data_IF_982506659806
#
_entry.id   IF_982506659806
#
_cell.length_a   1.000
_cell.length_b   1.000
_cell.length_c   1.000
_cell.angle_alpha   90.00
_cell.angle_beta   90.00
_cell.angle_gamma   90.00
#
_symmetry.space_group_name_H-M   'P 1'
#
loop_
_entity.id
_entity.type
_entity.pdbx_description
1 polymer ?
#
# COMPACT_ATOMS: atom_id res chain seq x y z
N UNK A 1 11.59 -15.12 -32.77
CA UNK A 1 9.87 -15.39 -32.37
C UNK A 1 9.83 -14.90 -31.22
N UNK A 2 9.89 -13.75 -30.09
CA UNK A 2 10.04 -13.64 -29.11
C UNK A 2 8.61 -13.30 -28.48
N UNK A 3 7.94 -14.51 -28.33
CA UNK A 3 6.75 -14.49 -27.69
C UNK A 3 6.45 -14.09 -26.19
N UNK A 4 5.85 -13.33 -25.44
CA UNK A 4 5.21 -13.02 -23.98
C UNK A 4 6.59 -13.53 -23.22
N UNK A 5 7.56 -13.37 -23.04
CA UNK A 5 8.06 -13.20 -21.58
C UNK A 5 7.25 -12.56 -21.04
N UNK A 6 6.42 -13.32 -19.98
CA UNK A 6 5.72 -13.00 -18.91
C UNK A 6 7.13 -12.47 -17.70
N UNK A 7 6.41 -11.15 -17.46
CA UNK A 7 7.95 -10.65 -16.24
C UNK A 7 7.60 -11.51 -14.80
N UNK A 8 8.19 -12.39 -15.31
CA UNK A 8 7.91 -13.44 -13.68
C UNK A 8 8.45 -12.66 -12.60
N UNK A 9 9.97 -11.63 -12.49
CA UNK A 9 9.90 -10.99 -11.13
C UNK A 9 8.43 -10.06 -10.69
N UNK A 10 7.60 -9.67 -11.81
CA UNK A 10 6.61 -8.96 -11.32
C UNK A 10 5.93 -9.92 -10.69
N UNK A 11 5.23 -10.88 -10.95
CA UNK A 11 4.34 -11.72 -10.47
C UNK A 11 4.71 -11.97 -9.39
N UNK A 12 6.24 -12.36 -8.65
CA UNK A 12 6.57 -12.85 -7.42
C UNK A 12 6.44 -11.44 -6.39
N UNK A 13 7.23 -10.29 -7.43
CA UNK A 13 6.95 -8.99 -6.23
C UNK A 13 5.37 -8.91 -5.91
N UNK A 14 4.40 -8.92 -6.91
CA UNK A 14 2.97 -8.95 -6.05
C UNK A 14 2.65 -9.90 -5.10
N UNK A 15 3.03 -11.44 -5.57
CA UNK A 15 2.58 -12.10 -4.49
C UNK A 15 3.38 -12.24 -3.05
N UNK A 16 4.39 -11.93 -2.95
CA UNK A 16 5.27 -11.60 -1.88
C UNK A 16 4.68 -10.11 -1.24
N UNK A 17 4.26 -8.73 -2.12
CA UNK A 17 3.24 -7.53 -1.35
C UNK A 17 2.05 -8.23 -0.56
N UNK A 18 1.65 -8.75 -1.17
CA UNK A 18 -0.08 -9.25 -1.01
C UNK A 18 -0.03 -10.57 0.32
N UNK A 19 1.15 -11.26 0.06
CA UNK A 19 0.97 -11.85 1.62
C UNK A 19 2.08 -10.55 2.64
N UNK A 20 2.82 -9.77 2.68
CA UNK A 20 3.40 -9.03 3.81
C UNK A 20 1.94 -7.97 4.08
N UNK A 21 1.31 -7.61 3.02
CA UNK A 21 0.32 -7.14 3.01
C UNK A 21 -1.28 -7.28 4.03
N UNK A 22 -1.21 -8.93 4.34
CA UNK A 22 -2.14 -9.67 4.90
C UNK A 22 -1.33 -9.53 6.75
N UNK A 23 -0.23 -10.20 6.65
CA UNK A 23 0.52 -9.81 7.70
C UNK A 23 0.55 -8.27 8.36
N UNK A 24 0.25 -7.36 7.76
CA UNK A 24 -0.18 -5.96 8.38
C UNK A 24 -1.22 -5.74 8.86
N UNK A 25 -2.18 -6.35 8.42
CA UNK A 25 -3.93 -5.78 8.66
C UNK A 25 -4.26 -7.38 9.71
N UNK A 26 -3.28 -8.23 9.94
CA UNK A 26 -3.91 -9.24 10.84
C UNK A 26 -4.25 -8.74 12.36
N UNK A 27 -3.39 -7.96 12.72
CA UNK A 27 -4.10 -7.88 14.30
C UNK A 27 -5.24 -6.80 14.00
N UNK A 28 -5.41 -6.08 13.18
CA UNK A 28 -6.29 -4.95 12.78
C UNK A 28 -7.80 -6.42 12.34
N UNK A 29 -7.75 -6.90 11.47
CA UNK A 29 -8.48 -8.35 11.31
C UNK A 29 -9.29 -9.04 12.91
N UNK A 30 -8.23 -9.20 13.42
CA UNK A 30 -8.56 -10.11 14.76
C UNK A 30 -8.86 -9.19 16.37
N UNK A 31 -8.83 -8.11 16.05
CA UNK A 31 -9.41 -7.06 17.19
C UNK A 31 -8.30 -6.19 17.31
N UNK A 32 -6.79 -6.77 17.29
CA UNK A 32 -6.02 -5.80 18.11
C UNK A 32 -5.69 -4.49 17.13
N UNK A 33 -6.81 -3.84 17.38
CA UNK A 33 -6.43 -2.28 16.67
C UNK A 33 -6.52 -1.44 17.37
N UNK A 34 -6.01 0.11 16.50
CA UNK A 34 -5.73 0.87 17.22
C UNK A 34 -6.55 1.59 18.23
N UNK A 35 -7.89 1.40 18.77
CA UNK A 35 -8.46 1.73 19.75
C UNK A 35 -8.75 1.30 20.72
N UNK A 36 -7.76 -0.45 20.62
CA UNK A 36 -7.75 -0.93 21.83
C UNK A 36 -6.77 -0.48 22.71
N UNK A 37 -6.80 0.39 23.46
CA UNK A 37 -6.16 1.26 24.64
C UNK A 37 -4.97 0.25 25.26
N UNK A 38 -5.36 -1.26 25.25
CA UNK A 38 -4.74 -1.85 25.97
C UNK A 38 -3.19 -2.42 24.96
N UNK A 39 -2.45 -1.74 24.74
CA UNK A 39 -1.15 -1.58 24.46
C UNK A 39 -0.47 -2.70 24.19
N UNK A 40 0.69 -3.25 23.25
CA UNK A 40 1.41 -4.39 23.29
C UNK A 40 2.15 -4.73 24.69
N UNK A 41 2.00 -6.11 25.28
CA UNK A 41 3.23 -6.12 26.24
C UNK A 41 4.26 -7.44 25.46
N UNK A 42 5.02 -7.77 26.64
CA UNK A 42 6.17 -8.62 26.58
C UNK A 42 6.37 -8.86 24.93
N UNK A 43 6.46 -10.69 24.14
CA UNK A 43 6.56 -10.62 22.92
C UNK A 43 5.85 -9.93 21.87
N UNK A 44 4.42 -9.81 22.50
CA UNK A 44 3.95 -9.26 21.06
C UNK A 44 4.28 -7.68 21.08
N UNK A 45 4.57 -6.99 22.08
CA UNK A 45 5.14 -5.67 21.62
C UNK A 45 6.55 -5.26 20.83
N UNK A 46 7.49 -6.60 20.45
CA UNK A 46 8.79 -6.64 19.56
C UNK A 46 7.82 -7.33 18.04
N UNK A 47 7.18 -7.77 18.41
CA UNK A 47 6.39 -8.31 17.19
C UNK A 47 5.97 -7.34 16.31
N UNK A 48 4.73 -6.30 16.83
CA UNK A 48 4.38 -5.19 16.55
C UNK A 48 5.53 -4.03 16.27
N UNK A 49 6.30 -3.91 16.91
CA UNK A 49 7.44 -2.96 16.51
C UNK A 49 8.45 -3.15 15.44
N UNK A 50 8.26 -4.71 15.42
CA UNK A 50 9.03 -5.79 13.86
C UNK A 50 8.02 -5.17 12.44
N UNK A 51 6.85 -5.54 12.69
CA UNK A 51 6.05 -5.29 11.49
C UNK A 51 6.21 -3.55 11.07
N UNK A 52 5.75 -2.39 12.18
CA UNK A 52 5.77 -1.42 12.01
C UNK A 52 7.11 -1.14 11.53
N UNK A 53 8.10 -1.41 11.74
CA UNK A 53 9.78 -1.43 10.92
C UNK A 53 9.90 -2.03 9.59
N UNK A 54 9.27 -3.13 9.68
CA UNK A 54 9.97 -3.73 8.09
C UNK A 54 8.97 -4.24 7.10
N UNK A 55 7.47 -3.94 7.46
CA UNK A 55 5.70 -4.44 6.73
C UNK A 55 5.08 -3.38 6.38
N UNK A 56 4.89 -2.56 7.69
CA UNK A 56 3.91 -1.39 7.90
C UNK A 56 4.23 -0.38 6.99
N UNK A 57 3.65 -0.16 6.30
CA UNK A 57 2.90 1.36 4.82
C UNK A 57 4.18 0.67 3.24
N UNK A 58 4.82 -0.56 3.91
CA UNK A 58 5.74 -0.62 2.59
C UNK A 58 4.82 -1.52 1.56
N UNK A 59 4.51 -2.61 1.62
CA UNK A 59 3.73 -3.36 0.54
C UNK A 59 3.17 -2.90 -0.32
N UNK A 60 1.81 -2.40 0.36
CA UNK A 60 1.12 -1.47 0.06
C UNK A 60 1.49 -0.59 -1.64
N UNK A 61 2.82 0.34 -1.02
CA UNK A 61 3.48 1.32 -1.96
C UNK A 61 4.21 0.11 -3.22
N UNK A 62 4.76 -0.87 -2.87
CA UNK A 62 4.96 -1.73 -4.18
C UNK A 62 3.85 -2.32 -4.81
N UNK A 63 3.00 -2.63 -3.89
CA UNK A 63 2.21 -2.48 -4.93
C UNK A 63 1.37 -2.04 -5.71
N UNK A 64 1.00 -0.55 -5.22
CA UNK A 64 0.62 0.20 -6.38
C UNK A 64 1.64 0.66 -7.41
N UNK A 65 3.32 0.73 -7.28
CA UNK A 65 3.72 0.95 -7.69
C UNK A 65 3.38 -0.06 -8.96
N UNK A 66 3.26 -1.36 -8.84
CA UNK A 66 3.46 -2.26 -9.55
C UNK A 66 2.22 -2.18 -10.36
N UNK A 67 0.84 -2.12 -9.66
CA UNK A 67 -0.33 -1.57 -10.74
C UNK A 67 -0.01 -0.98 -11.80
N UNK A 68 0.65 0.31 -11.36
CA UNK A 68 1.11 1.71 -12.52
C UNK A 68 1.79 0.73 -13.93
N UNK A 69 2.84 -0.09 -13.33
CA UNK A 69 3.92 -0.97 -14.26
C UNK A 69 3.06 -1.86 -15.09
N UNK A 70 2.09 -2.76 -14.36
CA UNK A 70 1.09 -3.85 -14.80
C UNK A 70 0.10 -2.95 -15.87
N UNK A 71 -0.33 -1.34 -15.46
CA UNK A 71 -1.46 -0.82 -16.46
C UNK A 71 -0.86 -0.47 -17.54
N UNK A 72 0.51 0.01 -17.97
CA UNK A 72 1.33 0.00 -18.79
C UNK A 72 1.61 -1.70 -19.64
N UNK A 73 1.81 -2.01 -19.13
CA UNK A 73 1.80 -3.52 -20.31
C UNK A 73 0.75 -3.87 -20.38
N UNK A 74 -0.48 -4.06 -20.19
CA UNK A 74 -1.52 -4.24 -20.29
C UNK A 74 -2.02 -3.78 -21.46
N UNK A 75 -2.02 -2.39 -21.17
CA UNK A 75 -2.19 -1.31 -22.26
C UNK A 75 -1.48 -1.14 -23.81
N UNK A 76 0.18 -1.41 -23.31
CA UNK A 76 0.74 -2.10 -24.50
C UNK A 76 -0.01 -3.11 -25.42
N UNK A 77 -0.19 -3.95 -24.67
CA UNK A 77 -0.45 -5.32 -25.04
C UNK A 77 -1.43 -5.40 -26.04
N UNK A 78 -2.55 -4.47 -25.53
CA UNK A 78 -4.01 -4.78 -26.16
C UNK A 78 -3.40 -3.37 -27.60
N UNK A 79 -3.19 -2.04 -27.09
CA UNK A 79 -2.64 -1.80 -28.49
C UNK A 79 -2.64 -2.17 -29.65
N UNK A 80 -1.34 -3.19 -29.11
CA UNK A 80 -0.59 -3.76 -30.50
C UNK A 80 -1.10 -5.11 -30.92
N UNK A 81 -2.71 -5.20 -30.37
CA UNK A 81 -3.57 -6.14 -30.30
C UNK A 81 -4.94 -5.56 -31.18
N UNK A 82 -4.72 -4.63 -31.41
CA UNK A 82 -5.49 -3.46 -32.04
C UNK A 82 -7.29 -3.72 -31.37
N UNK A 83 -6.92 -4.18 -29.74
CA UNK A 83 -8.45 -4.25 -29.32
C UNK A 83 -8.18 -3.35 -28.16
N UNK A 84 -9.66 -2.41 -28.60
CA UNK A 84 -10.39 -1.17 -28.03
C UNK A 84 -9.84 -0.87 -25.74
N UNK A 85 -8.57 -1.06 -26.06
CA UNK A 85 -7.74 -0.49 -24.91
C UNK A 85 -8.37 0.13 -23.51
N UNK A 86 -8.65 1.32 -23.88
CA UNK A 86 -9.80 2.23 -22.39
C UNK A 86 -10.64 1.20 -22.89
N UNK A 87 -11.81 0.85 -23.00
CA UNK A 87 -13.28 -0.09 -22.97
C UNK A 87 -12.77 -1.31 -21.67
N UNK A 88 -11.55 -1.70 -22.03
CA UNK A 88 -11.71 -3.08 -21.64
C UNK A 88 -10.26 -2.54 -20.28
N UNK A 89 -9.86 -1.95 -20.04
CA UNK A 89 -9.12 -1.53 -19.00
C UNK A 89 -10.23 -0.81 -17.97
N UNK A 90 -11.10 -0.06 -18.41
CA UNK A 90 -11.94 0.53 -17.67
C UNK A 90 -13.24 -0.23 -17.25
N UNK A 91 -13.05 -1.73 -18.25
CA UNK A 91 -14.71 -2.63 -17.51
C UNK A 91 -13.91 -3.37 -16.44
N UNK A 92 -11.95 -3.53 -16.16
CA UNK A 92 -11.37 -4.00 -15.16
C UNK A 92 -11.60 -3.33 -14.05
N UNK A 93 -11.22 -1.81 -14.40
CA UNK A 93 -11.38 -1.26 -13.09
C UNK A 93 -12.86 -0.95 -12.41
N UNK A 94 -14.08 -1.23 -13.18
CA UNK A 94 -15.14 -1.21 -12.46
C UNK A 94 -15.58 -1.98 -11.89
N UNK A 95 -15.23 -3.68 -12.41
CA UNK A 95 -15.37 -4.55 -11.93
C UNK A 95 -14.22 -4.30 -10.31
N UNK A 96 -12.94 -4.07 -10.34
CA UNK A 96 -12.17 -3.85 -9.14
C UNK A 96 -12.75 -3.08 -8.13
N UNK A 97 -14.06 -1.97 -8.51
CA UNK A 97 -14.16 -1.08 -7.81
C UNK A 97 -15.44 -1.84 -7.10
N UNK A 98 -16.67 -2.62 -8.22
CA UNK A 98 -17.38 -3.29 -7.38
C UNK A 98 -17.20 -4.12 -6.54
N UNK A 99 -15.71 -5.10 -6.82
CA UNK A 99 -15.26 -5.68 -5.89
C UNK A 99 -14.90 -5.41 -4.86
N UNK A 100 -14.43 -4.66 -4.46
CA UNK A 100 -13.68 -3.48 -3.67
C UNK A 100 -15.00 -2.58 -2.63
N UNK A 101 -16.09 -2.51 -3.38
CA UNK A 101 -17.11 -1.42 -2.44
C UNK A 101 -17.78 -3.02 -1.93
N UNK A 102 -17.93 -3.83 -2.52
CA UNK A 102 -18.24 -5.57 -2.02
C UNK A 102 -17.59 -5.89 -0.28
N UNK A 103 -16.20 -5.61 -0.57
CA UNK A 103 -15.65 -6.68 -0.16
C UNK A 103 -15.13 -5.43 1.32
N UNK A 104 -15.29 -4.14 1.05
CA UNK A 104 -15.12 -3.31 2.35
C UNK A 104 -16.34 -3.48 3.12
N UNK A 105 -17.68 -3.47 2.45
CA UNK A 105 -19.06 -3.39 3.23
C UNK A 105 -19.12 -5.22 3.78
N UNK A 106 -18.61 -6.00 3.53
CA UNK A 106 -19.36 -7.40 3.87
C UNK A 106 -17.94 -7.55 4.47
N UNK A 107 -16.56 -7.67 3.91
CA UNK A 107 -15.94 -8.60 4.84
C UNK A 107 -14.70 -7.24 5.67
N UNK A 108 -14.52 -6.88 4.99
CA UNK A 108 -13.01 -6.12 6.17
C UNK A 108 -12.67 -4.27 5.16
N UNK A 109 -12.72 -3.22 6.03
CA UNK A 109 -12.71 -2.04 5.95
C UNK A 109 -12.05 -1.39 5.92
N UNK A 110 -10.22 -2.28 5.73
CA UNK A 110 -9.04 -1.64 4.96
C UNK A 110 -8.82 -1.63 3.60
N UNK A 111 -9.96 -1.96 2.73
CA UNK A 111 -10.26 -2.04 1.36
C UNK A 111 -9.16 -1.38 0.13
N UNK A 112 -8.11 -1.73 0.07
CA UNK A 112 -7.34 -0.53 -0.84
C UNK A 112 -8.23 -0.82 -2.11
N UNK A 113 -8.43 -1.51 -2.74
CA UNK A 113 -8.99 -2.30 -4.36
C UNK A 113 -9.86 -1.15 -4.76
N UNK A 114 -10.89 -0.31 -3.74
CA UNK A 114 -12.11 0.53 -4.33
C UNK A 114 -11.11 1.89 -4.91
N UNK A 115 -9.81 2.24 -3.60
CA UNK A 115 -8.82 3.16 -3.71
C UNK A 115 -8.13 3.05 -4.94
N UNK A 116 -7.73 1.94 -5.58
CA UNK A 116 -7.26 1.92 -6.68
C UNK A 116 -7.93 2.00 -8.08
N UNK A 117 -9.05 1.32 -7.73
CA UNK A 117 -10.06 1.72 -9.31
C UNK A 117 -10.49 2.94 -9.38
N UNK A 118 -10.07 3.84 -8.45
CA UNK A 118 -10.91 5.55 -8.20
C UNK A 118 -9.34 5.78 -8.71
N UNK A 119 -8.02 5.67 -8.29
CA UNK A 119 -6.99 6.03 -9.18
C UNK A 119 -6.87 5.70 -10.08
N UNK A 120 -6.91 4.09 -10.59
CA UNK A 120 -6.74 4.00 -12.18
C UNK A 120 -7.47 4.86 -13.40
N UNK A 121 -8.60 5.34 -12.79
CA UNK A 121 -9.62 6.03 -13.73
C UNK A 121 -8.45 7.05 -13.85
N UNK A 122 -8.00 7.81 -13.04
CA UNK A 122 -6.94 8.94 -13.34
C UNK A 122 -5.77 8.25 -14.27
N UNK A 123 -5.23 7.41 -13.95
CA UNK A 123 -4.13 6.79 -15.04
C UNK A 123 -4.05 6.98 -16.04
N UNK A 124 -5.82 6.42 -16.65
CA UNK A 124 -6.15 6.26 -18.10
C UNK A 124 -5.26 7.82 -19.20
N UNK A 125 -5.57 8.83 -18.05
CA UNK A 125 -5.75 10.02 -19.01
C UNK A 125 -4.17 10.34 -19.00
N UNK A 126 -3.51 9.59 -18.47
CA UNK A 126 -2.08 9.80 -18.86
C UNK A 126 -1.15 8.61 -18.96
N UNK A 127 -1.84 7.71 -20.22
CA UNK A 127 -1.20 6.55 -20.90
C UNK A 127 -0.89 7.11 -22.33
N UNK A 128 -1.36 8.16 -22.79
CA UNK A 128 -0.43 8.92 -24.18
C UNK A 128 0.16 9.97 -23.63
N UNK A 129 0.45 10.76 -22.34
CA UNK A 129 1.38 11.38 -22.18
C UNK A 129 2.78 11.02 -22.33
N UNK A 130 3.68 12.42 -22.52
CA UNK A 130 4.81 12.37 -22.37
C UNK A 130 5.32 11.65 -21.28
N UNK A 131 7.00 11.19 -21.05
CA UNK A 131 7.46 10.21 -20.35
C UNK A 131 8.01 11.42 -18.67
N UNK A 132 8.33 13.00 -19.70
CA UNK A 132 8.83 13.61 -18.63
C UNK A 132 6.93 14.24 -17.78
N UNK A 133 5.85 14.66 -18.43
CA UNK A 133 4.93 14.87 -17.66
C UNK A 133 4.16 13.61 -16.86
N UNK A 134 4.69 12.29 -17.33
CA UNK A 134 3.95 11.54 -16.33
C UNK A 134 4.82 11.78 -14.82
N UNK A 135 6.24 11.58 -15.23
CA UNK A 135 7.19 11.75 -14.08
C UNK A 135 7.03 12.68 -13.05
N UNK A 136 6.51 14.12 -13.23
CA UNK A 136 6.38 15.48 -12.97
C UNK A 136 4.85 15.41 -12.46
N UNK A 137 3.75 14.71 -12.95
CA UNK A 137 2.87 14.74 -12.35
C UNK A 137 2.98 13.49 -11.21
N UNK A 138 3.61 12.52 -11.27
CA UNK A 138 3.86 11.73 -10.41
C UNK A 138 4.38 11.94 -9.09
N UNK A 139 5.54 13.28 -9.28
CA UNK A 139 6.45 13.17 -8.24
C UNK A 139 5.24 14.64 -7.47
N UNK A 140 4.48 15.15 -7.91
CA UNK A 140 3.24 16.56 -7.72
C UNK A 140 2.67 15.99 -6.69
N UNK A 141 1.59 14.60 -6.99
CA UNK A 141 0.93 13.92 -6.58
C UNK A 141 1.12 13.49 -5.18
N UNK A 142 2.41 13.15 -5.09
CA UNK A 142 3.37 12.29 -3.92
C UNK A 142 3.60 13.38 -3.00
N UNK A 143 3.92 14.70 -3.65
CA UNK A 143 4.14 15.94 -2.80
C UNK A 143 2.68 16.24 -1.98
N UNK A 144 1.72 16.25 -2.88
CA UNK A 144 0.50 16.99 -2.58
C UNK A 144 0.11 16.09 -1.29
N UNK A 145 0.26 14.58 -1.84
CA UNK A 145 -0.23 13.58 -0.73
C UNK A 145 0.70 13.36 1.12
N UNK A 146 1.70 13.89 1.01
CA UNK A 146 2.58 14.19 1.68
C UNK A 146 2.31 15.53 2.37
N UNK A 147 2.15 16.76 2.02
CA UNK A 147 1.51 17.77 2.54
C UNK A 147 0.49 17.64 3.58
N UNK A 148 -0.49 16.92 2.70
CA UNK A 148 -1.76 16.54 3.44
C UNK A 148 -1.56 15.52 4.61
N UNK A 149 -0.54 14.77 4.38
CA UNK A 149 -0.29 13.87 6.29
C UNK A 149 -0.19 14.58 6.83
N UNK A 150 0.52 15.42 6.88
CA UNK A 150 1.99 16.63 7.53
C UNK A 150 0.68 17.49 8.10
N UNK A 151 -0.23 18.29 7.60
CA UNK A 151 -1.43 19.33 7.67
C UNK A 151 -2.37 18.41 8.91
N UNK A 152 -2.67 16.79 8.79
CA UNK A 152 -3.86 16.13 9.08
C UNK A 152 -2.61 15.96 10.74
N UNK A 153 -1.82 15.28 10.42
CA UNK A 153 -0.87 15.63 11.77
C UNK A 153 -0.95 16.41 12.86
N UNK A 154 -0.66 17.45 12.09
CA UNK A 154 -0.46 18.53 12.85
C UNK A 154 -1.83 18.88 13.63
N UNK A 155 -2.77 19.01 12.65
CA UNK A 155 -4.27 18.76 13.21
C UNK A 155 -5.17 18.18 14.34
N UNK A 156 -4.15 17.00 14.03
CA UNK A 156 -4.59 15.73 15.02
C UNK A 156 -4.31 16.07 16.36
N UNK A 157 -4.99 16.61 17.40
CA UNK A 157 -5.52 16.92 18.94
C UNK A 157 -4.95 15.87 19.28
N UNK A 158 -4.33 16.08 20.40
CA UNK A 158 -3.58 14.61 21.38
C UNK A 158 -4.67 14.78 22.05
N UNK A 159 -6.15 14.88 22.11
CA UNK A 159 -7.20 14.06 22.64
C UNK A 159 -8.03 12.88 22.14
N UNK A 160 -7.74 11.61 22.76
CA UNK A 160 -8.11 10.32 22.04
C UNK A 160 -9.65 10.86 21.47
N UNK A 161 -9.79 10.75 20.25
CA UNK A 161 -11.44 10.70 19.49
C UNK A 161 -12.50 9.70 20.19
N UNK A 162 -13.39 10.35 20.81
CA UNK A 162 -14.59 9.56 21.33
C UNK A 162 -14.61 8.87 20.21
N UNK A 163 -14.60 7.82 19.94
CA UNK A 163 -14.91 6.60 19.10
C UNK A 163 -16.23 6.61 19.07
N UNK A 164 -17.83 6.69 17.97
CA UNK A 164 -19.06 6.72 18.26
C UNK A 164 -18.99 5.16 18.71
N UNK A 165 -19.88 4.47 19.81
CA UNK A 165 -19.91 3.75 19.98
C UNK A 165 -20.00 2.92 19.10
N UNK A 166 -20.82 3.43 17.97
CA UNK A 166 -21.36 2.00 16.72
C UNK A 166 -20.22 1.79 15.88
N UNK A 167 -18.84 2.66 15.50
CA UNK A 167 -17.72 1.45 15.96
C UNK A 167 -16.87 0.29 16.33
N UNK A 168 -17.28 0.34 17.65
CA UNK A 168 -16.81 -0.78 17.96
C UNK A 168 -17.69 -1.77 17.58
N UNK A 169 -18.52 -1.90 16.44
CA UNK A 169 -19.04 -3.05 16.20
C UNK A 169 -18.23 -3.08 14.84
N UNK A 170 -16.99 -2.57 14.37
CA UNK A 170 -16.54 -2.50 13.25
C UNK A 170 -15.36 -3.83 13.66
N UNK A 171 -15.07 -4.32 14.67
CA UNK A 171 -14.03 -5.21 14.37
C UNK A 171 -14.33 -6.14 15.86
N UNK A 172 -14.27 -7.48 15.46
CA UNK A 172 -14.31 -8.51 16.14
C UNK A 172 -13.69 -8.98 17.61
N UNK A 173 -14.03 -9.06 18.53
CA UNK A 173 -13.29 -9.10 19.84
C UNK A 173 -13.52 -8.79 20.78
N UNK A 174 -12.51 -8.21 21.90
CA UNK A 174 -13.03 -7.95 23.16
C UNK A 174 -12.91 -6.32 22.55
N UNK A 175 -14.01 -5.05 22.84
CA UNK A 175 -13.89 -3.93 23.19
C UNK A 175 -14.02 -3.19 24.01
N UNK A 176 -13.89 -1.92 24.51
CA UNK A 176 -13.89 -1.53 25.71
C UNK A 176 -15.24 -1.71 26.64
N UNK A 177 -16.11 -1.81 25.78
CA UNK A 177 -17.68 -2.19 26.69
C UNK A 177 -18.33 -3.65 26.57
N UNK A 178 -17.67 -4.55 25.33
CA UNK A 178 -18.39 -5.46 25.10
C UNK A 178 -17.77 -6.30 24.13
N UNK A 179 -17.90 -7.56 24.16
CA UNK A 179 -17.42 -8.78 23.40
C UNK A 179 -18.32 -8.67 21.63
N UNK A 180 -17.42 -8.36 20.17
CA UNK A 180 -18.47 -8.66 19.35
C UNK A 180 -17.56 -9.89 18.90
N UNK A 181 -18.81 -10.81 18.37
CA UNK A 181 -18.21 -11.93 17.71
C UNK A 181 -18.80 -11.72 16.44
N UNK A 182 -18.13 -11.93 15.24
CA UNK A 182 -18.23 -12.41 14.34
C UNK A 182 -19.26 -12.40 13.86
N UNK A 183 -19.65 -13.47 13.51
CA UNK A 183 -20.98 -14.44 13.63
C UNK A 183 -22.48 -14.12 14.40
N UNK A 184 -22.42 -13.65 15.30
CA UNK A 184 -23.41 -12.85 16.04
C UNK A 184 -23.58 -11.55 15.95
N UNK A 185 -23.08 -10.94 15.47
CA UNK A 185 -23.56 -9.73 15.25
C UNK A 185 -22.81 -9.02 14.23
N UNK A 186 -22.27 -9.99 12.51
CA UNK A 186 -22.43 -9.84 11.73
C UNK A 186 -22.58 -8.55 11.07
N UNK A 187 -24.30 -8.26 11.23
CA UNK A 187 -24.92 -7.64 10.72
C UNK A 187 -24.85 -5.81 11.16
N UNK A 188 -24.54 -5.99 12.44
CA UNK A 188 -24.00 -4.40 12.87
C UNK A 188 -22.66 -4.44 12.35
N UNK A 189 -21.85 -4.93 12.36
CA UNK A 189 -20.32 -4.97 11.55
C UNK A 189 -20.97 -4.25 10.29
N UNK A 190 -21.56 -4.57 9.38
CA UNK A 190 -21.93 -4.30 7.56
C UNK A 190 -22.55 -3.21 7.86
N UNK A 191 -23.34 -2.73 8.76
CA UNK A 191 -23.89 -1.22 8.83
C UNK A 191 -22.93 -0.51 9.47
N UNK A 192 -21.64 -1.09 10.08
CA UNK A 192 -20.57 0.21 11.19
C UNK A 192 -20.04 0.54 9.15
N UNK A 193 -19.19 -0.49 9.04
CA UNK A 193 -18.68 -0.47 7.75
C UNK A 193 -19.09 0.27 6.69
N UNK A 194 -20.41 -0.08 6.65
CA UNK A 194 -21.10 1.17 5.31
C UNK A 194 -21.81 2.63 6.20
N UNK A 195 -21.37 2.33 7.44
CA UNK A 195 -21.29 4.09 7.94
C UNK A 195 -20.09 4.73 7.52
N UNK A 196 -18.92 3.58 8.07
CA UNK A 196 -17.48 4.41 7.77
C UNK A 196 -17.59 4.73 6.35
N UNK A 197 -17.54 3.58 5.55
CA UNK A 197 -17.12 4.26 3.79
C UNK A 197 -17.89 5.38 3.56
N UNK A 198 -19.54 5.79 4.08
CA UNK A 198 -19.48 7.33 3.72
C UNK A 198 -19.55 8.24 4.43
N UNK A 199 -18.67 8.29 5.72
CA UNK A 199 -18.75 9.26 6.41
C UNK A 199 -17.05 9.34 6.82
N UNK A 200 -16.16 8.56 7.27
CA UNK A 200 -14.62 8.54 7.06
C UNK A 200 -14.14 8.37 6.01
N UNK A 201 -14.58 7.49 5.07
CA UNK A 201 -13.41 6.86 3.76
C UNK A 201 -13.37 7.87 2.73
N UNK A 202 -14.24 8.60 3.00
CA UNK A 202 -14.37 10.21 1.61
C UNK A 202 -12.75 11.07 2.05
N UNK A 203 -12.69 11.21 3.46
CA UNK A 203 -11.14 11.92 3.83
C UNK A 203 -10.45 11.13 3.60
N UNK A 204 -10.59 10.06 4.07
CA UNK A 204 -9.19 8.75 3.83
C UNK A 204 -8.87 8.83 2.43
N UNK A 205 -9.95 8.56 1.74
CA UNK A 205 -9.59 8.51 0.12
C UNK A 205 -8.86 10.08 -0.35
N UNK A 206 -9.34 11.76 0.12
CA UNK A 206 -9.16 12.50 -0.25
C UNK A 206 -7.30 13.07 -0.22
N UNK A 207 -6.89 11.89 0.96
CA UNK A 207 -5.50 11.73 1.42
C UNK A 207 -4.53 10.86 0.51
N UNK A 208 -5.24 9.83 0.57
CA UNK A 208 -4.44 8.58 -0.06
C UNK A 208 -4.47 8.34 -1.89
N UNK A 209 -5.87 9.11 -2.17
CA UNK A 209 -5.98 9.01 -3.59
C UNK A 209 -4.78 9.33 -4.70
N UNK A 210 -4.16 11.04 -3.96
CA UNK A 210 -3.50 11.61 -4.48
C UNK A 210 -2.10 10.70 -4.31
N UNK A 211 -1.82 9.96 -3.17
CA UNK A 211 -0.68 9.30 -2.96
C UNK A 211 -0.51 8.02 -4.29
N UNK A 212 -1.99 7.25 -4.86
CA UNK A 212 -1.90 6.00 -5.23
C UNK A 212 -1.54 6.50 -6.90
N UNK A 213 -2.59 7.70 -7.08
CA UNK A 213 -1.76 8.50 -8.83
C UNK A 213 -0.62 8.61 -8.70
N UNK A 214 0.11 9.08 -7.55
CA UNK A 214 1.56 9.16 -8.00
C UNK A 214 2.41 8.31 -7.46
N UNK A 215 2.08 7.30 -7.09
CA UNK A 215 2.58 5.50 -6.55
C UNK A 215 2.35 4.75 -8.62
N UNK A 216 1.00 5.18 -9.06
CA UNK A 216 0.26 4.31 -10.06
C UNK A 216 1.17 5.51 -11.49
N UNK A 217 1.28 6.71 -11.17
CA UNK A 217 2.63 7.40 -11.99
C UNK A 217 3.46 7.12 -12.48
N UNK A 218 4.61 6.74 -10.93
CA UNK A 218 5.75 6.75 -11.23
C UNK A 218 6.34 5.19 -12.05
N UNK A 219 5.16 3.94 -11.33
CA UNK A 219 4.89 2.58 -11.84
C UNK A 219 4.96 2.38 -13.68
N UNK A 220 3.86 3.47 -14.06
CA UNK A 220 3.51 3.96 -15.70
C UNK A 220 4.91 4.35 -16.14
N UNK A 221 5.91 5.11 -15.39
CA UNK A 221 6.77 5.67 -16.16
C UNK A 221 8.19 4.46 -16.64
N UNK A 222 8.03 4.07 -15.09
CA UNK A 222 9.32 2.97 -15.08
C UNK A 222 8.25 1.86 -16.16
N UNK A 223 7.40 1.55 -16.23
CA UNK A 223 7.12 0.93 -17.57
C UNK A 223 6.75 1.22 -18.85
N UNK A 224 7.47 2.37 -19.05
CA UNK A 224 7.31 3.28 -20.53
C UNK A 224 8.70 3.29 -20.67
N UNK A 225 9.98 3.25 -19.83
CA UNK A 225 11.36 3.29 -19.87
C UNK A 225 11.97 1.41 -19.97
N UNK A 226 11.03 0.50 -19.86
CA UNK A 226 11.16 -0.62 -19.77
C UNK A 226 12.25 -1.29 -18.91
N UNK A 227 12.27 -0.24 -17.58
CA UNK A 227 13.44 -0.79 -16.53
C UNK A 227 13.45 -1.79 -16.13
N UNK A 228 12.14 -2.53 -16.20
CA UNK A 228 12.39 -4.40 -15.60
C UNK A 228 13.27 -5.23 -16.69
N UNK A 229 13.31 -4.22 -18.03
CA UNK A 229 14.10 -5.55 -18.95
C UNK A 229 15.46 -4.62 -19.09
N UNK A 230 15.76 -3.31 -18.71
CA UNK A 230 16.60 -2.62 -18.61
C UNK A 230 18.26 -2.89 -17.27
N UNK A 231 17.35 -3.83 -16.29
CA UNK A 231 18.09 -3.64 -14.95
C UNK A 231 19.77 -4.00 -15.67
N UNK A 232 20.61 -4.92 -16.18
CA UNK A 232 21.52 -4.94 -16.31
C UNK A 232 22.44 -3.61 -16.70
N UNK A 233 22.06 -2.87 -17.77
CA UNK A 233 22.55 -1.27 -18.15
C UNK A 233 22.09 -0.64 -16.62
N UNK A 234 21.52 -0.64 -15.97
CA UNK A 234 20.71 0.75 -14.83
C UNK A 234 21.49 -0.25 -13.38
N UNK A 235 22.17 -1.01 -13.21
CA UNK A 235 22.64 -1.92 -12.14
C UNK A 235 23.57 -1.18 -11.58
N UNK A 236 24.34 0.47 -11.38
CA UNK A 236 24.81 1.11 -11.32
C UNK A 236 23.82 2.20 -9.90
N UNK A 237 22.69 2.64 -11.31
CA UNK A 237 21.91 3.37 -10.40
C UNK A 237 21.08 2.85 -9.65
N UNK A 238 20.75 1.51 -9.87
CA UNK A 238 19.64 0.87 -8.85
C UNK A 238 20.12 0.08 -7.73
N UNK A 239 21.97 0.22 -7.64
CA UNK A 239 22.78 0.00 -6.34
C UNK A 239 22.80 1.61 -5.81
N UNK A 240 22.96 2.62 -6.32
CA UNK A 240 22.54 3.73 -5.69
C UNK A 240 21.94 3.69 -4.96
N UNK A 241 20.49 4.02 -5.37
CA UNK A 241 18.90 3.98 -5.02
C UNK A 241 18.81 3.50 -4.07
N UNK A 242 19.34 1.76 -4.23
CA UNK A 242 19.46 0.90 -3.05
C UNK A 242 19.50 1.68 -1.65
N UNK A 243 21.24 1.48 -1.67
CA UNK A 243 21.74 2.00 -0.33
C UNK A 243 21.28 3.29 -0.04
N UNK A 244 21.03 4.74 -0.87
CA UNK A 244 20.89 5.80 -0.59
C UNK A 244 19.05 5.69 0.39
N UNK A 245 18.24 4.38 -0.42
CA UNK A 245 16.67 4.21 0.47
C UNK A 245 16.92 4.00 1.46
N UNK A 246 18.15 2.45 1.60
CA UNK A 246 18.67 2.25 3.05
C UNK A 246 19.27 3.51 4.34
N UNK A 247 19.83 3.82 3.65
CA UNK A 247 20.52 4.84 5.08
C UNK A 247 19.02 5.74 4.84
N UNK A 248 18.30 6.50 4.06
CA UNK A 248 17.16 6.93 4.74
C UNK A 248 16.19 6.38 5.49
N UNK A 249 15.90 5.12 4.86
CA UNK A 249 15.36 4.50 5.84
C UNK A 249 16.03 3.92 7.39
N UNK A 250 16.88 4.15 7.55
CA UNK A 250 17.17 3.80 8.85
C UNK A 250 17.34 5.18 9.55
N UNK A 251 17.35 6.36 9.21
CA UNK A 251 17.90 7.66 9.66
C UNK A 251 15.85 7.67 10.06
N UNK A 252 15.74 7.31 9.50
CA UNK A 252 13.49 7.86 9.42
C UNK A 252 13.15 6.67 10.77
N UNK A 253 14.38 5.42 10.65
CA UNK A 253 13.44 4.78 12.10
C UNK A 253 13.86 4.71 13.07
N UNK A 254 15.16 5.43 13.11
CA UNK A 254 15.88 6.13 14.70
C UNK A 254 14.28 6.53 15.81
N UNK A 255 13.35 7.69 15.32
CA UNK A 255 12.23 7.96 16.08
C UNK A 255 11.44 6.59 16.58
N UNK A 256 11.30 5.62 15.94
CA UNK A 256 10.56 4.64 16.23
C UNK A 256 11.43 3.92 16.88
N UNK A 257 12.43 3.52 16.49
CA UNK A 257 13.55 2.60 17.34
C UNK A 257 13.32 3.52 19.30
N UNK A 258 13.29 4.99 19.21
CA UNK A 258 13.45 5.46 20.62
C UNK A 258 12.41 5.71 21.06
N UNK A 259 11.29 6.06 20.55
CA UNK A 259 9.59 5.39 21.19
C UNK A 259 9.67 3.98 22.07
N UNK A 260 9.92 3.13 20.86
CA UNK A 260 9.86 1.55 21.38
C UNK A 260 11.02 1.34 22.97
N UNK A 261 11.73 1.58 23.17
CA UNK A 261 12.65 1.84 24.07
C UNK A 261 12.05 2.34 25.15
N UNK A 262 11.67 3.92 25.21
CA UNK A 262 11.56 4.66 26.37
C UNK A 262 10.17 4.87 26.65
N UNK A 263 9.05 3.79 26.17
CA UNK A 263 7.46 3.97 26.33
C UNK A 263 7.62 2.26 27.26
N UNK A 264 6.94 2.38 28.44
CA UNK A 264 6.90 0.78 28.70
C UNK A 264 5.75 0.24 28.00
N UNK A 265 4.60 0.76 27.14
CA UNK A 265 3.84 0.51 26.00
C UNK A 265 3.99 0.60 24.84
N UNK A 266 4.07 -0.12 24.01
CA UNK A 266 4.37 0.66 22.40
C UNK A 266 2.69 0.50 21.70
N UNK A 267 3.01 2.38 21.71
CA UNK A 267 1.33 2.16 20.44
C UNK A 267 2.09 2.98 19.46
N UNK A 268 1.59 2.64 18.03
CA UNK A 268 1.41 2.72 16.80
C UNK A 268 1.47 4.42 15.99
N UNK A 269 0.38 4.70 17.02
CA UNK A 269 0.02 6.16 16.61
C UNK A 269 1.11 7.20 16.99
N UNK A 270 2.16 6.93 17.95
CA UNK A 270 2.82 8.10 18.22
C UNK A 270 4.34 7.91 16.78
N UNK A 271 4.13 7.00 16.56
CA UNK A 271 4.77 7.11 15.32
C UNK A 271 4.18 6.54 13.98
N UNK A 272 3.19 6.93 14.05
CA UNK A 272 2.51 6.94 12.45
C UNK A 272 3.34 7.53 11.29
N UNK A 273 3.44 8.74 11.59
CA UNK A 273 4.26 9.70 10.39
C UNK A 273 5.39 8.75 10.20
N UNK A 274 5.96 8.80 10.78
CA UNK A 274 7.66 7.88 10.77
C UNK A 274 7.83 6.16 10.03
N UNK A 275 6.48 5.71 10.62
CA UNK A 275 6.29 4.81 9.24
C UNK A 275 5.43 4.60 8.51
N UNK A 276 5.32 5.96 8.23
CA UNK A 276 4.54 6.41 6.32
C UNK A 276 6.05 6.55 5.92
N UNK A 277 6.55 7.59 6.14
CA UNK A 277 7.85 7.83 5.49
C UNK A 277 8.67 7.12 5.50
N UNK A 278 9.24 6.29 6.38
CA UNK A 278 10.52 5.14 6.47
C UNK A 278 9.74 3.79 5.86
N UNK A 279 8.71 3.84 5.89
CA UNK A 279 8.27 2.74 4.72
C UNK A 279 8.30 2.95 3.08
N UNK A 280 8.48 4.36 2.88
CA UNK A 280 8.43 4.58 0.91
C UNK A 280 9.91 4.57 1.13
N UNK A 281 10.56 4.98 1.65
CA UNK A 281 12.46 4.71 1.57
C UNK A 281 12.45 3.26 1.62
N UNK A 282 12.29 2.43 2.53
CA UNK A 282 12.16 1.35 2.39
C UNK A 282 11.83 0.46 1.44
N UNK A 283 10.13 0.78 1.03
CA UNK A 283 9.86 -0.06 0.01
C UNK A 283 10.62 0.39 -1.78
N UNK A 284 11.29 1.32 -1.90
CA UNK A 284 12.09 1.71 -2.57
C UNK A 284 13.27 1.01 -2.60
N UNK A 285 13.97 0.52 -1.17
CA UNK A 285 15.17 -0.36 -0.96
C UNK A 285 14.36 -1.92 -1.42
N UNK A 286 13.10 -2.38 -1.10
CA UNK A 286 12.69 -3.28 -1.23
C UNK A 286 12.54 -3.93 -3.08
N UNK A 287 11.88 -3.01 -3.86
CA UNK A 287 11.69 -2.96 -5.00
C UNK A 287 12.86 -3.39 -5.48
N UNK A 288 14.24 -2.31 -5.22
CA UNK A 288 15.43 -2.43 -5.96
C UNK A 288 15.97 -3.84 -5.84
N UNK A 289 15.90 -3.83 -4.50
CA UNK A 289 16.89 -6.01 -4.07
C UNK A 289 15.59 -6.78 -5.44
N UNK A 290 14.46 -6.95 -4.78
CA UNK A 290 13.92 -7.39 -5.68
C UNK A 290 14.35 -7.90 -7.04
N UNK A 291 14.24 -6.33 -7.59
CA UNK A 291 15.00 -5.96 -9.30
C UNK A 291 16.08 -7.01 -9.73
N UNK A 292 16.95 -6.90 -8.39
CA UNK A 292 18.61 -7.71 -8.67
C UNK A 292 18.53 -8.96 -7.98
N UNK A 293 17.95 -9.77 -7.70
CA UNK A 293 17.27 -10.54 -7.08
C UNK A 293 16.73 -11.02 -8.03
N UNK A 294 15.92 -11.24 -8.85
CA UNK A 294 15.08 -11.52 -10.20
C UNK A 294 15.94 -11.73 -11.60
N UNK A 295 17.26 -10.62 -11.57
CA UNK A 295 17.88 -10.54 -12.45
C UNK A 295 18.75 -12.10 -12.58
N UNK A 296 19.04 -12.42 -11.11
CA UNK A 296 20.65 -13.45 -11.04
C UNK A 296 19.72 -14.76 -11.23
N UNK A 297 19.96 -15.43 -11.92
CA UNK A 297 19.46 -16.69 -12.44
C UNK A 297 19.30 -18.04 -11.75
N UNK A 298 20.49 -17.57 -10.38
CA UNK A 298 20.86 -18.72 -9.18
C UNK A 298 19.27 -18.85 -8.09
N UNK A 299 18.85 -17.44 -8.05
CA UNK A 299 17.91 -17.48 -6.81
C UNK A 299 16.41 -17.79 -7.46
N UNK A 300 16.17 -17.68 -8.63
CA UNK A 300 14.46 -18.18 -9.49
C UNK A 300 14.38 -19.56 -9.55
N UNK A 301 15.32 -20.21 -8.91
CA UNK A 301 15.37 -21.73 -8.52
C UNK A 301 14.58 -22.22 -7.48
N UNK A 302 14.94 -21.02 -6.13
CA UNK A 302 14.24 -20.88 -4.38
C UNK A 302 12.79 -20.51 -4.89
N UNK A 303 12.34 -19.93 -5.67
CA UNK A 303 11.14 -18.58 -5.52
C UNK A 303 10.36 -19.61 -6.78
N UNK A 304 9.82 -20.24 -6.87
CA UNK A 304 8.62 -20.87 -7.53
C UNK A 304 7.54 -20.09 -8.17
N UNK A 305 6.94 -19.59 -9.00
CA UNK A 305 5.37 -18.99 -8.80
C UNK A 305 4.38 -19.26 -8.23
N UNK A 306 3.64 -18.66 -7.23
CA UNK A 306 2.03 -19.82 -6.49
C UNK A 306 1.22 -18.71 -7.80
#
# INVERSE_FOLDING_TARGET
MQQNARIYSLDIIRGMAILCILFANLPTMTGLDPFNQAGYIGIDKVIRFLVDLFIQSKFYTIFAFLFGVGFYIFMKNTEAKEYPMYRLFIRRLCILLVFGLLHFTFLWYGDILHAYAIAGFILLFFYKGSTKLIFIAGCSFLTVSYVLHIIIFLQASSSIPKVPTYYQYMFTGNTTNHTVNLFTHYLYQVKARLFFLMIEEPQQLLIGIPEYIGLFLIGLWAGKKNTFKRVPELIKNIRFLQWSSLCISCLLSCPIIYYFIKKDVYYSKDVQLWILFGGKALAIFYICTLLRVCENKKYIKCLPPL
#
